data_IF_045153684179
#
_entry.id   IF_045153684179
#
_cell.length_a   1.000
_cell.length_b   1.000
_cell.length_c   1.000
_cell.angle_alpha   90.00
_cell.angle_beta   90.00
_cell.angle_gamma   90.00
#
_symmetry.space_group_name_H-M   'P 1'
#
loop_
_entity.id
_entity.type
_entity.pdbx_description
1 polymer ?
#
# COMPACT_ATOMS: atom_id res chain seq x y z
N UNK A 1 -6.59 -11.46 -4.75
CA UNK A 1 -5.58 -11.96 -5.34
C UNK A 1 -4.67 -10.39 -4.26
N UNK A 2 -4.82 -8.93 -4.36
CA UNK A 2 -3.93 -8.59 -3.85
C UNK A 2 -4.36 -8.50 -1.89
N UNK A 3 -5.83 -8.78 -1.56
CA UNK A 3 -5.83 -8.95 -0.19
C UNK A 3 -6.17 -10.12 0.27
N UNK A 4 -5.51 -11.07 -0.44
CA UNK A 4 -5.41 -12.63 -0.31
C UNK A 4 -6.68 -13.53 -0.65
N UNK A 5 -6.60 -14.78 -0.77
CA UNK A 5 -7.13 -15.49 -1.11
C UNK A 5 -8.97 -15.88 -0.40
N UNK A 6 -9.87 -15.33 -0.79
CA UNK A 6 -11.57 -15.88 0.07
C UNK A 6 -11.32 -14.99 1.61
N UNK A 7 -10.72 -14.37 1.71
CA UNK A 7 -10.80 -13.03 3.11
C UNK A 7 -11.30 -11.87 2.87
N UNK A 8 -12.47 -12.23 3.68
CA UNK A 8 -13.22 -10.74 3.79
C UNK A 8 -12.74 -9.67 3.95
N UNK A 9 -11.41 -9.75 5.46
CA UNK A 9 -10.67 -8.77 6.04
C UNK A 9 -9.81 -8.31 4.84
N UNK A 10 -9.19 -9.29 3.80
CA UNK A 10 -8.19 -8.94 2.77
C UNK A 10 -8.81 -8.19 1.95
N UNK A 11 -10.25 -8.16 1.25
CA UNK A 11 -10.57 -7.82 0.38
C UNK A 11 -10.83 -6.13 0.98
N UNK A 12 -11.55 -6.31 2.11
CA UNK A 12 -10.98 -4.44 2.63
C UNK A 12 -10.38 -3.73 2.79
N UNK A 13 -9.00 -4.04 3.01
CA UNK A 13 -7.72 -3.82 3.23
C UNK A 13 -7.45 -3.30 1.42
N UNK A 14 -7.78 -4.41 1.13
CA UNK A 14 -7.38 -4.48 -0.37
C UNK A 14 -7.82 -3.07 -1.13
N UNK A 15 -9.31 -3.11 -1.03
CA UNK A 15 -10.41 -1.95 -1.55
C UNK A 15 -9.79 -0.67 -1.00
N UNK A 16 -9.48 -0.67 0.14
CA UNK A 16 -8.95 0.84 1.07
C UNK A 16 -7.50 0.84 0.48
N UNK A 17 -6.43 0.01 0.20
CA UNK A 17 -5.51 0.38 -0.61
C UNK A 17 -5.62 0.72 -1.92
N UNK A 18 -5.89 0.28 -2.64
CA UNK A 18 -6.49 0.68 -4.27
C UNK A 18 -7.13 1.63 -4.23
N UNK A 19 -8.03 2.89 -3.63
CA UNK A 19 -8.38 3.80 -3.51
C UNK A 19 -6.95 4.84 -2.69
N UNK A 20 -7.09 4.63 -1.53
CA UNK A 20 -6.20 5.32 -1.09
C UNK A 20 -4.75 5.99 -1.56
N UNK A 21 -3.83 4.73 -2.00
CA UNK A 21 -2.57 4.96 -2.76
C UNK A 21 -2.79 6.14 -4.09
N UNK A 22 -3.43 5.81 -4.84
CA UNK A 22 -3.52 7.19 -5.82
C UNK A 22 -3.76 8.28 -5.58
N UNK A 23 -4.36 8.53 -4.22
CA UNK A 23 -4.68 10.11 -3.52
C UNK A 23 -3.39 10.39 -2.78
N UNK A 24 -2.51 9.27 -2.20
CA UNK A 24 -1.94 9.24 -1.49
C UNK A 24 -0.42 10.18 -2.34
N UNK A 25 -0.12 9.61 -3.59
CA UNK A 25 1.05 10.08 -4.04
C UNK A 25 0.37 11.07 -5.17
N UNK A 26 -0.69 11.32 -5.21
CA UNK A 26 -1.14 13.14 -5.99
C UNK A 26 -0.81 13.96 -4.75
N UNK A 27 -1.37 13.78 -3.32
CA UNK A 27 -1.12 14.72 -2.63
C UNK A 27 0.06 14.86 -1.95
N UNK A 28 1.53 13.76 -1.87
CA UNK A 28 2.71 13.61 -1.67
C UNK A 28 2.82 14.37 -3.01
N UNK A 29 2.61 14.47 -4.29
CA UNK A 29 2.90 15.01 -5.70
C UNK A 29 3.20 16.47 -5.33
N UNK A 30 1.83 17.16 -4.80
CA UNK A 30 1.27 18.19 -5.38
C UNK A 30 1.76 18.94 -3.92
N UNK A 31 2.07 18.09 -2.61
CA UNK A 31 3.16 19.11 -1.45
C UNK A 31 4.62 18.73 -1.47
N UNK A 32 5.42 17.97 -2.06
CA UNK A 32 6.84 17.80 -2.15
C UNK A 32 7.03 18.36 -3.73
N UNK A 33 6.39 18.08 -4.87
CA UNK A 33 6.90 17.94 -6.09
C UNK A 33 7.13 19.56 -6.90
N UNK A 34 6.74 20.34 -6.03
CA UNK A 34 7.34 21.34 -6.58
C UNK A 34 8.79 21.91 -5.99
N UNK A 35 8.73 21.44 -5.00
CA UNK A 35 10.08 21.60 -4.62
C UNK A 35 11.47 20.53 -5.29
N UNK A 36 11.23 19.81 -6.23
CA UNK A 36 12.21 19.09 -6.88
C UNK A 36 11.88 19.24 -8.77
N UNK A 37 11.05 19.54 -9.01
CA UNK A 37 10.55 19.70 -10.71
C UNK A 37 9.48 20.79 -10.79
N UNK A 38 9.14 21.39 -12.25
CA UNK A 38 8.92 22.24 -12.51
C UNK A 38 7.10 21.45 -12.58
N UNK A 39 6.27 22.36 -12.50
CA UNK A 39 4.92 21.84 -12.42
C UNK A 39 4.24 21.19 -13.43
N UNK A 40 4.75 21.73 -14.58
CA UNK A 40 4.28 20.78 -16.04
C UNK A 40 4.60 19.72 -15.71
N UNK A 41 5.99 19.17 -15.19
CA UNK A 41 6.60 18.11 -14.96
C UNK A 41 5.95 16.97 -14.00
N UNK A 42 5.63 17.48 -13.03
CA UNK A 42 4.76 17.12 -12.01
C UNK A 42 3.59 16.38 -12.29
N UNK A 43 2.79 17.17 -13.38
CA UNK A 43 1.46 16.65 -13.55
C UNK A 43 1.45 14.95 -14.51
N UNK A 44 2.57 15.23 -15.29
CA UNK A 44 3.20 14.20 -16.06
C UNK A 44 3.75 12.95 -15.21
N UNK A 45 4.31 13.20 -14.39
CA UNK A 45 4.84 11.66 -13.50
C UNK A 45 4.14 11.08 -12.47
N UNK A 46 2.85 11.89 -11.86
CA UNK A 46 1.92 11.41 -10.97
C UNK A 46 1.39 10.14 -11.91
N UNK A 47 0.59 9.87 -12.97
CA UNK A 47 -0.01 8.95 -13.42
C UNK A 47 1.06 7.49 -13.67
N UNK A 48 2.57 7.37 -14.15
CA UNK A 48 3.79 6.96 -14.18
C UNK A 48 3.87 6.31 -13.01
N UNK A 49 4.28 7.29 -11.86
CA UNK A 49 4.73 7.07 -10.47
C UNK A 49 3.54 6.18 -9.60
N UNK A 50 1.88 6.59 -10.29
CA UNK A 50 1.10 5.75 -9.99
C UNK A 50 1.19 3.88 -10.44
N UNK A 51 1.53 4.16 -11.26
CA UNK A 51 1.42 2.72 -12.25
C UNK A 51 2.61 1.86 -11.41
N UNK A 52 3.52 2.61 -11.75
CA UNK A 52 5.11 1.90 -11.04
C UNK A 52 4.61 1.65 -9.58
N UNK A 53 4.41 2.21 -8.58
CA UNK A 53 4.43 1.58 -7.64
C UNK A 53 2.84 0.66 -7.22
N UNK A 54 2.07 0.56 -7.99
CA UNK A 54 1.10 -0.22 -7.51
C UNK A 54 1.80 -1.40 -8.50
N UNK A 55 2.43 -1.39 -9.35
CA UNK A 55 2.92 -2.60 -9.78
C UNK A 55 4.16 -3.27 -8.94
N UNK A 56 4.81 -2.47 -8.37
CA UNK A 56 6.03 -2.45 -7.18
C UNK A 56 5.28 -3.34 -5.80
N UNK A 57 4.14 -2.66 -5.69
CA UNK A 57 3.20 -3.05 -4.06
C UNK A 57 2.55 -4.37 -4.31
N UNK A 58 2.25 -4.92 -5.95
CA UNK A 58 1.70 -6.24 -6.03
C UNK A 58 2.55 -7.14 -6.05
N UNK A 59 3.77 -6.82 -6.31
CA UNK A 59 5.58 -7.65 -6.63
C UNK A 59 5.62 -8.03 -5.24
N UNK A 60 5.56 -6.82 -4.21
CA UNK A 60 6.09 -6.52 -2.82
C UNK A 60 4.99 -7.89 -1.96
N UNK A 61 3.69 -7.87 -2.10
CA UNK A 61 2.81 -8.52 -1.47
C UNK A 61 3.49 -9.69 -1.89
N UNK A 62 3.30 -10.25 -3.26
CA UNK A 62 3.73 -11.68 -3.68
C UNK A 62 5.17 -11.94 -2.74
N UNK A 63 5.72 -11.17 -2.69
CA UNK A 63 7.43 -11.92 -1.97
C UNK A 63 7.02 -11.71 -0.88
N UNK A 64 6.37 -10.87 -0.02
CA UNK A 64 6.62 -11.20 1.89
C UNK A 64 5.42 -11.77 1.78
N UNK A 65 4.16 -12.48 1.43
CA UNK A 65 3.23 -13.06 1.62
C UNK A 65 2.17 -13.49 0.92
N UNK A 66 2.52 -14.75 0.18
CA UNK A 66 1.52 -14.58 -1.30
C UNK A 66 -0.05 -15.15 -0.35
N UNK A 67 -0.47 -15.50 0.53
CA UNK A 67 -1.57 -15.49 1.34
C UNK A 67 -2.11 -13.63 1.42
N UNK A 68 -1.44 -12.62 1.56
CA UNK A 68 -2.01 -11.37 0.95
C UNK A 68 -1.71 -10.86 2.39
N UNK A 69 -2.44 -9.42 2.54
CA UNK A 69 -2.80 -8.61 3.76
C UNK A 69 -3.63 -9.13 4.96
N UNK A 70 -4.20 -9.99 4.80
CA UNK A 70 -4.89 -10.61 5.81
C UNK A 70 -3.85 -11.17 6.94
N UNK A 71 -2.90 -11.91 5.97
CA UNK A 71 -1.94 -12.66 7.03
C UNK A 71 -0.63 -11.92 7.43
N UNK A 72 -0.75 -10.59 7.05
CA UNK A 72 0.37 -9.61 7.37
C UNK A 72 0.00 -8.93 8.81
N UNK A 73 -1.85 -9.02 8.73
CA UNK A 73 -2.12 -8.03 9.84
C UNK A 73 -2.65 -9.15 10.72
N UNK A 74 -2.81 -10.40 10.50
CA UNK A 74 -2.65 -11.49 11.65
C UNK A 74 -1.41 -11.37 12.58
N UNK A 75 -0.55 -11.43 11.81
CA UNK A 75 0.82 -11.36 12.33
C UNK A 75 1.07 -9.96 13.27
N UNK A 76 0.86 -8.72 12.23
CA UNK A 76 0.84 -7.60 13.47
C UNK A 76 0.05 -7.87 14.75
N UNK A 77 -1.42 -8.31 14.41
CA UNK A 77 -2.12 -8.20 15.71
C UNK A 77 -1.97 -9.32 16.74
N UNK A 78 -1.13 -10.49 16.16
CA UNK A 78 -0.87 -11.69 17.27
C UNK A 78 0.76 -10.62 17.93
N UNK A 79 1.56 -10.01 17.01
CA UNK A 79 2.43 -9.34 17.82
C UNK A 79 2.27 -8.50 19.16
N UNK A 80 1.01 -7.87 18.77
CA UNK A 80 0.22 -7.00 20.06
C UNK A 80 -0.41 -6.99 20.86
N UNK A 81 -0.48 -8.47 20.77
CA UNK A 81 -1.15 -9.54 21.46
C UNK A 81 -0.63 -9.94 22.68
N UNK A 82 0.94 -10.17 22.24
CA UNK A 82 1.51 -10.61 23.40
C UNK A 82 2.71 -9.43 24.08
N UNK A 83 2.38 -8.59 23.79
CA UNK A 83 3.39 -7.08 24.20
C UNK A 83 2.57 -6.71 24.86
N UNK A 84 2.55 -6.61 26.07
CA UNK A 84 3.78 -6.46 26.90
C UNK A 84 4.33 -7.44 27.82
N UNK A 85 3.47 -8.49 27.72
CA UNK A 85 3.73 -9.86 29.05
C UNK A 85 4.41 -10.96 28.27
N UNK A 86 5.02 -11.22 27.95
CA UNK A 86 6.14 -12.49 27.13
C UNK A 86 6.17 -13.14 28.39
N UNK A 87 4.86 -14.37 28.46
CA UNK A 87 4.96 -15.88 29.16
C UNK A 87 4.33 -17.19 28.52
#
# INVERSE_FOLDING_TARGET
>A
IIGGLGSVLGSIFGAIFVTLLPIAIRVAMEAFGGVFFAPQTVLNLIPNLRLMLFGALIIFFLIVEPDGLNRLWRNIRNYFRIWPFAY
#
